data_IF_582274981670
#
_entry.id   IF_582274981670
#
_cell.length_a   1.000
_cell.length_b   1.000
_cell.length_c   1.000
_cell.angle_alpha   90.00
_cell.angle_beta   90.00
_cell.angle_gamma   90.00
#
_symmetry.space_group_name_H-M   'P 1'
#
loop_
_entity.id
_entity.type
_entity.pdbx_description
1 polymer ?
#
# COMPACT_ATOMS: atom_id res chain seq x y z
N UNK A 1 -30.70 -2.40 36.18
CA UNK A 1 -29.51 -3.15 35.69
C UNK A 1 -29.10 -4.34 37.09
N UNK A 2 -29.65 -5.61 36.37
CA UNK A 2 -28.83 -6.12 37.61
C UNK A 2 -27.27 -6.53 37.70
N UNK A 3 -26.81 -6.72 38.63
CA UNK A 3 -25.27 -6.37 38.71
C UNK A 3 -24.03 -7.07 38.15
N UNK A 4 -24.62 -8.56 37.57
CA UNK A 4 -24.03 -9.30 36.80
C UNK A 4 -23.59 -8.25 35.03
N UNK A 5 -25.20 -7.93 34.73
CA UNK A 5 -25.23 -6.97 33.56
C UNK A 5 -24.23 -5.77 33.75
N UNK A 6 -24.63 -5.08 34.76
CA UNK A 6 -23.92 -3.72 35.47
C UNK A 6 -22.44 -3.87 34.97
N UNK A 7 -21.88 -4.86 35.41
CA UNK A 7 -20.47 -5.16 35.82
C UNK A 7 -19.76 -5.58 34.14
N UNK A 8 -20.60 -6.38 33.56
CA UNK A 8 -20.45 -6.32 32.02
C UNK A 8 -20.14 -5.54 31.20
N UNK A 9 -21.64 -4.77 31.40
CA UNK A 9 -21.64 -3.17 30.57
C UNK A 9 -20.31 -1.87 31.12
N UNK A 10 -19.96 -1.95 32.18
CA UNK A 10 -18.69 -1.64 32.43
C UNK A 10 -17.58 -1.90 32.01
N UNK A 11 -17.52 -2.75 32.27
CA UNK A 11 -15.93 -3.25 31.50
C UNK A 11 -15.90 -3.46 29.96
N UNK A 12 -17.09 -3.98 29.40
CA UNK A 12 -16.85 -4.22 27.76
C UNK A 12 -18.25 -4.00 27.15
N UNK A 13 -18.91 -2.88 27.71
CA UNK A 13 -20.38 -3.13 26.75
C UNK A 13 -20.52 -2.29 25.70
N UNK A 14 -19.58 -1.94 24.89
CA UNK A 14 -19.13 -1.73 23.47
C UNK A 14 -19.09 -2.63 22.78
N UNK A 15 -18.57 -4.06 23.25
CA UNK A 15 -18.22 -5.40 22.93
C UNK A 15 -19.52 -6.13 22.80
N UNK A 16 -20.47 -6.08 23.29
CA UNK A 16 -22.09 -6.80 23.62
C UNK A 16 -22.62 -7.05 22.54
N UNK A 17 -23.06 -8.10 22.18
CA UNK A 17 -23.64 -8.67 20.66
C UNK A 17 -25.13 -8.04 20.96
N UNK A 18 -25.60 -8.16 22.11
CA UNK A 18 -27.16 -7.69 22.41
C UNK A 18 -26.78 -6.66 23.26
N UNK A 19 -27.00 -5.26 23.17
CA UNK A 19 -26.70 -4.15 23.69
C UNK A 19 -27.87 -3.70 24.59
N UNK A 20 -27.90 -3.76 25.42
CA UNK A 20 -29.48 -2.88 26.49
C UNK A 20 -29.26 -1.45 25.55
N UNK A 21 -30.90 -1.14 24.84
CA UNK A 21 -31.59 -0.25 24.28
C UNK A 21 -32.29 0.79 25.20
N UNK A 22 -31.96 1.88 25.08
CA UNK A 22 -32.57 3.26 26.00
C UNK A 22 -34.17 2.30 25.28
N UNK A 23 -35.42 2.45 26.26
CA UNK A 23 -36.82 1.71 25.75
C UNK A 23 -37.48 2.97 24.72
N UNK A 24 -37.01 4.68 24.95
CA UNK A 24 -37.68 5.18 24.20
C UNK A 24 -37.34 5.22 22.98
N UNK A 25 -35.97 5.80 23.56
CA UNK A 25 -34.76 6.34 22.53
C UNK A 25 -33.65 5.45 21.78
N UNK A 26 -34.01 4.37 22.17
CA UNK A 26 -33.45 3.24 21.51
C UNK A 26 -31.87 3.39 20.92
N UNK A 27 -31.51 4.70 21.61
CA UNK A 27 -29.52 4.40 21.99
C UNK A 27 -29.46 2.69 22.85
N UNK A 28 -27.54 3.09 22.08
CA UNK A 28 -26.83 2.09 22.81
C UNK A 28 -27.01 2.06 24.27
N UNK A 29 -27.35 1.98 25.64
CA UNK A 29 -27.22 2.28 26.53
C UNK A 29 -25.87 1.53 27.47
N UNK A 30 -25.28 0.30 26.56
CA UNK A 30 -24.36 -1.04 27.62
C UNK A 30 -23.16 0.34 27.25
N UNK A 31 -22.62 0.67 26.23
CA UNK A 31 -21.60 1.16 25.71
C UNK A 31 -21.71 2.61 26.71
N UNK A 32 -22.80 3.42 27.47
CA UNK A 32 -21.98 3.96 28.61
C UNK A 32 -21.28 3.91 29.71
N UNK A 33 -21.15 2.44 30.01
CA UNK A 33 -20.45 1.52 31.14
C UNK A 33 -19.36 1.87 30.66
N UNK A 34 -18.71 1.56 29.99
CA UNK A 34 -17.18 1.74 29.36
C UNK A 34 -16.95 2.90 29.57
N UNK A 35 -17.45 4.22 29.19
CA UNK A 35 -17.30 5.65 29.92
C UNK A 35 -16.42 6.05 31.13
N UNK A 36 -16.78 5.00 32.30
CA UNK A 36 -15.96 5.09 33.46
C UNK A 36 -13.98 4.65 33.62
N UNK A 37 -13.65 3.91 32.30
CA UNK A 37 -12.38 3.60 31.86
C UNK A 37 -11.70 4.85 31.35
N UNK A 38 -12.56 5.90 31.12
CA UNK A 38 -11.96 7.40 30.92
C UNK A 38 -11.94 8.59 31.83
N UNK A 39 -12.48 8.41 33.44
CA UNK A 39 -12.35 9.06 34.60
C UNK A 39 -10.95 8.55 35.18
N UNK A 40 -10.04 9.01 34.18
CA UNK A 40 -8.67 9.24 35.16
C UNK A 40 -8.05 10.41 34.96
N UNK A 41 -7.61 10.41 36.18
CA UNK A 41 -6.43 11.69 36.07
C UNK A 41 -5.81 11.73 34.62
N UNK A 42 -5.95 12.73 34.40
CA UNK A 42 -5.37 13.31 32.63
C UNK A 42 -4.66 14.76 32.42
N UNK A 43 -3.38 15.13 31.92
CA UNK A 43 -3.26 16.38 31.57
C UNK A 43 -3.43 16.59 30.07
N UNK A 44 -3.81 17.82 29.83
CA UNK A 44 -4.19 18.19 28.27
C UNK A 44 -3.20 18.72 27.52
N UNK A 45 -1.76 18.47 28.29
CA UNK A 45 -0.41 18.90 27.57
C UNK A 45 0.40 18.57 28.08
N UNK A 46 0.80 16.98 28.27
CA UNK A 46 1.67 16.30 28.81
C UNK A 46 3.32 16.90 28.36
N UNK A 47 3.93 17.56 29.09
CA UNK A 47 5.77 17.59 28.29
C UNK A 47 6.42 16.14 28.54
N UNK A 48 5.94 15.18 29.23
CA UNK A 48 6.05 13.49 29.11
C UNK A 48 4.93 13.05 28.48
N UNK A 49 4.63 12.68 27.70
CA UNK A 49 3.84 11.69 27.37
C UNK A 49 3.49 10.67 27.85
N UNK A 50 4.56 9.54 27.44
CA UNK A 50 4.96 8.20 28.14
C UNK A 50 4.65 8.21 29.83
N UNK A 51 5.05 9.17 30.57
CA UNK A 51 4.37 8.76 31.78
C UNK A 51 2.92 9.51 32.14
N UNK A 52 2.71 10.35 31.66
CA UNK A 52 1.20 10.70 31.16
C UNK A 52 0.20 9.34 30.81
N UNK A 53 0.75 8.59 29.82
CA UNK A 53 0.02 7.58 29.55
C UNK A 53 0.24 6.05 30.57
N UNK A 54 1.32 6.73 31.37
CA UNK A 54 1.75 5.08 32.59
C UNK A 54 0.97 5.38 33.48
N UNK A 55 0.67 6.67 33.95
CA UNK A 55 -0.35 7.65 34.94
C UNK A 55 -1.21 6.80 34.80
N UNK A 56 -2.15 7.01 33.67
CA UNK A 56 -3.59 6.84 32.85
C UNK A 56 -4.02 5.53 33.04
N UNK A 57 -3.35 4.50 32.68
CA UNK A 57 -2.77 2.99 32.75
C UNK A 57 -3.01 2.95 34.81
N UNK A 58 -2.38 3.18 35.16
CA UNK A 58 -2.36 2.97 36.36
C UNK A 58 -3.74 3.16 36.89
N UNK A 59 -4.13 4.54 36.76
CA UNK A 59 -5.16 5.06 37.39
C UNK A 59 -6.42 3.91 37.52
N UNK A 60 -6.53 3.51 35.89
CA UNK A 60 -7.65 2.85 35.31
C UNK A 60 -7.72 1.45 35.84
N UNK A 61 -6.42 0.87 35.70
CA UNK A 61 -6.45 -0.52 36.73
C UNK A 61 -6.54 -0.39 38.00
N UNK A 62 -5.81 0.59 39.07
CA UNK A 62 -6.34 0.43 40.71
C UNK A 62 -8.05 1.40 40.50
N UNK A 63 -8.57 1.75 40.11
CA UNK A 63 -10.07 1.32 39.89
C UNK A 63 -10.48 0.71 39.76
N UNK A 64 -10.24 -0.16 38.65
CA UNK A 64 -10.62 -1.51 38.08
C UNK A 64 -10.74 -2.59 39.43
N UNK A 65 -9.62 -2.57 39.70
CA UNK A 65 -9.25 -3.72 40.71
C UNK A 65 -10.20 -3.35 41.71
N UNK A 66 -9.79 -2.12 42.09
CA UNK A 66 -10.54 -2.15 43.87
C UNK A 66 -12.04 -1.83 43.32
N UNK A 67 -12.65 -1.79 42.70
CA UNK A 67 -14.36 -1.45 42.08
C UNK A 67 -14.90 -2.94 41.99
N UNK A 68 -14.39 -3.49 40.63
CA UNK A 68 -14.90 -4.47 40.28
C UNK A 68 -13.70 -6.02 40.58
N UNK A 69 -13.28 -6.04 41.36
CA UNK A 69 -12.24 -7.15 41.76
C UNK A 69 -12.04 -7.38 43.46
N UNK A 70 -12.76 -6.27 43.85
CA UNK A 70 -12.02 -5.84 45.22
C UNK A 70 -11.04 -6.48 45.75
N UNK A 71 -9.95 -5.93 44.56
CA UNK A 71 -8.53 -5.87 45.48
C UNK A 71 -7.99 -4.85 44.88
N UNK A 72 -6.68 -4.78 45.81
CA UNK A 72 -5.99 -3.48 45.73
C UNK A 72 -4.69 -3.99 45.03
N UNK A 73 -4.36 -3.58 43.39
CA UNK A 73 -3.49 -4.01 42.68
C UNK A 73 -2.59 -3.29 42.82
N UNK A 74 -2.39 -2.33 43.00
CA UNK A 74 -1.42 -1.20 42.66
C UNK A 74 -0.26 -1.38 43.68
N UNK A 75 0.00 -1.96 44.66
CA UNK A 75 1.41 -2.39 44.72
C UNK A 75 2.18 -3.36 43.88
N UNK A 76 1.49 -4.39 43.06
CA UNK A 76 2.08 -5.35 42.05
C UNK A 76 2.82 -4.54 40.55
N UNK A 77 2.68 -3.06 40.74
CA UNK A 77 3.37 -2.18 39.76
C UNK A 77 4.96 -1.97 40.43
N UNK A 78 5.30 -1.85 41.78
CA UNK A 78 6.98 -2.50 41.88
C UNK A 78 7.23 -3.68 42.17
N UNK A 79 6.39 -4.08 43.15
CA UNK A 79 6.92 -5.77 43.59
C UNK A 79 5.78 -6.58 43.59
N UNK A 80 6.04 -7.96 43.81
CA UNK A 80 4.95 -8.66 43.57
C UNK A 80 4.02 -8.13 44.92
N UNK A 81 2.43 -8.64 44.99
CA UNK A 81 1.58 -8.11 45.79
C UNK A 81 2.03 -8.87 46.89
N UNK A 82 1.78 -7.89 48.46
CA UNK A 82 2.65 -8.51 49.52
C UNK A 82 1.77 -9.92 49.76
N UNK A 83 0.59 -9.47 49.78
CA UNK A 83 -0.28 -10.43 50.32
C UNK A 83 -1.09 -11.71 49.74
N UNK A 84 -1.38 -10.85 48.40
CA UNK A 84 -2.40 -11.48 47.69
C UNK A 84 -1.06 -11.84 46.56
N UNK A 85 -1.82 -13.39 45.99
CA UNK A 85 -1.27 -13.94 44.40
C UNK A 85 -1.35 -13.20 43.34
N UNK A 86 -0.74 -12.18 43.51
CA UNK A 86 -0.62 -11.17 42.58
C UNK A 86 1.07 -10.43 41.75
N UNK A 87 1.39 -11.36 41.04
CA UNK A 87 3.13 -10.86 40.78
C UNK A 87 3.13 -9.62 39.73
N UNK A 88 4.23 -9.23 39.82
CA UNK A 88 4.76 -7.99 38.90
C UNK A 88 3.99 -8.58 37.13
N UNK A 89 4.18 -9.44 37.04
CA UNK A 89 4.05 -10.15 35.29
C UNK A 89 2.27 -9.85 35.21
N UNK A 90 2.02 -10.16 36.29
CA UNK A 90 0.33 -10.27 36.26
C UNK A 90 -0.68 -8.97 36.14
N UNK A 91 0.17 -7.96 37.17
CA UNK A 91 -0.48 -6.37 36.83
C UNK A 91 0.34 -6.03 35.66
N UNK A 92 1.46 -6.32 34.79
CA UNK A 92 1.74 -5.15 33.64
C UNK A 92 1.32 -6.18 32.29
N UNK A 93 0.91 -7.54 32.34
CA UNK A 93 0.08 -8.55 31.92
C UNK A 93 -1.54 -8.06 31.75
N UNK A 94 -2.05 -7.35 32.30
CA UNK A 94 -3.52 -6.59 32.60
C UNK A 94 -3.16 -5.30 31.97
N UNK A 95 -2.21 -4.47 32.04
CA UNK A 95 -1.78 -3.32 31.92
C UNK A 95 -1.55 -2.70 30.30
N UNK A 96 -1.02 -4.10 29.52
CA UNK A 96 -0.72 -4.62 28.66
C UNK A 96 -2.07 -4.89 27.71
N UNK A 97 -3.09 -5.52 28.14
CA UNK A 97 -4.28 -5.40 27.47
C UNK A 97 -5.26 -4.42 27.51
N UNK A 98 -4.88 -3.48 28.84
CA UNK A 98 -5.96 -2.22 28.44
C UNK A 98 -5.45 -1.04 27.71
N UNK A 99 -3.48 -1.36 27.33
CA UNK A 99 -3.18 -0.83 26.58
C UNK A 99 -3.84 -0.42 24.69
N UNK A 100 -3.63 -1.62 24.67
CA UNK A 100 -4.65 -2.35 23.34
C UNK A 100 -5.74 -1.86 23.37
N UNK A 101 -6.74 -1.27 23.90
CA UNK A 101 -7.74 -0.40 24.34
C UNK A 101 -7.84 1.11 23.42
N UNK A 102 -8.64 1.48 22.59
CA UNK A 102 -8.86 3.10 22.38
C UNK A 102 -9.80 3.72 22.63
N UNK A 103 -9.40 5.04 23.22
CA UNK A 103 -10.28 5.88 23.12
C UNK A 103 -10.91 6.06 21.64
N UNK A 104 -12.62 5.78 22.28
CA UNK A 104 -13.39 6.00 20.76
C UNK A 104 -14.13 7.13 21.35
N UNK A 105 -14.87 7.96 20.87
CA UNK A 105 -16.10 9.12 20.67
C UNK A 105 -17.12 8.19 20.19
N UNK A 106 -17.93 7.95 20.86
CA UNK A 106 -19.71 7.39 20.28
C UNK A 106 -20.14 8.12 20.61
N UNK A 107 -21.38 8.30 19.67
CA UNK A 107 -22.24 9.61 19.39
C UNK A 107 -23.76 8.09 20.38
N UNK A 108 -24.20 9.11 20.81
CA UNK A 108 -25.66 8.67 21.52
C UNK A 108 -26.70 8.30 20.29
N UNK A 109 -26.89 7.69 19.61
CA UNK A 109 -27.74 8.22 18.39
C UNK A 109 -29.30 7.96 18.88
N UNK A 110 -29.91 9.52 19.62
CA UNK A 110 -30.84 9.05 20.09
C UNK A 110 -32.32 9.09 18.98
N UNK A 111 -33.03 8.32 19.07
CA UNK A 111 -34.07 8.07 17.92
C UNK A 111 -33.94 6.77 17.07
N UNK A 112 -32.57 6.77 16.79
CA UNK A 112 -31.79 5.25 16.29
C UNK A 112 -32.09 5.45 14.79
N UNK A 113 -31.64 6.81 14.49
CA UNK A 113 -31.62 7.33 12.91
C UNK A 113 -30.40 6.90 12.44
N UNK A 114 -29.04 7.04 13.06
CA UNK A 114 -28.00 6.50 12.71
C UNK A 114 -27.59 5.49 12.32
N UNK A 115 -28.52 4.28 13.20
CA UNK A 115 -28.41 2.74 13.12
C UNK A 115 -29.24 2.74 11.81
N UNK A 116 -30.60 3.38 11.65
CA UNK A 116 -31.61 3.44 9.98
C UNK A 116 -30.76 3.50 9.53
N UNK A 117 -29.83 4.60 9.35
CA UNK A 117 -29.31 4.96 8.04
C UNK A 117 -28.24 4.45 7.35
N UNK A 118 -27.38 3.34 8.58
CA UNK A 118 -26.46 2.57 8.70
C UNK A 118 -26.86 1.29 8.07
N UNK A 119 -27.87 1.03 8.23
CA UNK A 119 -28.93 -0.53 7.92
C UNK A 119 -29.36 -0.07 6.52
N UNK A 120 -29.81 1.54 5.81
CA UNK A 120 -30.12 1.70 4.36
C UNK A 120 -28.82 1.58 3.58
N UNK A 121 -27.85 2.42 4.66
CA UNK A 121 -26.47 2.01 3.59
C UNK A 121 -25.78 0.70 3.37
N UNK A 122 -26.28 -0.02 4.37
CA UNK A 122 -25.67 -1.36 3.85
C UNK A 122 -26.35 -2.18 3.01
N UNK A 123 -28.16 -2.02 3.48
CA UNK A 123 -28.68 -2.33 2.09
C UNK A 123 -28.31 -2.10 0.92
N UNK A 124 -28.23 -0.86 0.76
CA UNK A 124 -27.86 -0.58 -0.76
C UNK A 124 -26.52 -1.00 -1.21
N UNK A 125 -25.67 -1.05 -0.35
CA UNK A 125 -24.18 -1.20 -0.72
C UNK A 125 -24.66 -3.02 -1.31
N UNK A 126 -24.97 -3.96 -0.36
CA UNK A 126 -25.78 -5.64 -0.49
C UNK A 126 -26.22 -5.44 -1.79
N UNK A 127 -27.33 -4.64 -1.73
CA UNK A 127 -28.22 -4.46 -3.38
C UNK A 127 -27.46 -4.34 -4.44
N UNK A 128 -26.47 -3.24 -4.39
CA UNK A 128 -25.75 -2.59 -5.70
C UNK A 128 -25.06 -4.15 -5.97
N UNK A 129 -24.04 -4.59 -4.67
CA UNK A 129 -23.60 -5.60 -5.31
C UNK A 129 -23.60 -7.13 -5.65
N UNK A 130 -25.28 -7.34 -5.06
CA UNK A 130 -26.13 -8.11 -5.47
C UNK A 130 -26.35 -8.10 -7.09
N UNK A 131 -26.87 -6.49 -7.28
CA UNK A 131 -27.62 -6.27 -8.86
C UNK A 131 -26.48 -6.52 -9.98
N UNK A 132 -24.46 -6.08 -9.26
CA UNK A 132 -23.91 -6.23 -9.82
C UNK A 132 -23.50 -8.15 -9.94
N UNK A 133 -23.81 -8.82 -9.64
CA UNK A 133 -24.12 -10.28 -10.10
C UNK A 133 -25.03 -10.68 -10.47
N UNK A 134 -26.29 -9.76 -10.72
CA UNK A 134 -27.38 -10.51 -11.26
C UNK A 134 -27.86 -9.98 -12.22
N UNK A 135 -27.34 -8.68 -12.68
CA UNK A 135 -27.38 -7.61 -13.96
C UNK A 135 -26.41 -8.38 -14.73
N UNK A 136 -26.37 -9.49 -15.00
CA UNK A 136 -25.72 -9.91 -17.03
C UNK A 136 -26.84 -9.61 -17.45
N UNK A 137 -27.97 -9.65 -17.61
CA UNK A 137 -28.96 -9.14 -18.72
C UNK A 137 -29.41 -8.20 -18.56
N UNK A 138 -28.68 -6.75 -19.25
CA UNK A 138 -28.61 -5.96 -19.57
C UNK A 138 -27.36 -4.92 -20.08
N UNK A 139 -26.24 -5.73 -20.26
CA UNK A 139 -25.43 -5.55 -20.81
C UNK A 139 -25.29 -5.98 -22.05
N UNK A 140 -26.23 -5.13 -22.84
CA UNK A 140 -26.79 -5.55 -24.53
C UNK A 140 -25.50 -5.10 -25.54
N UNK A 141 -24.30 -6.21 -25.32
CA UNK A 141 -23.55 -6.40 -26.49
C UNK A 141 -22.11 -5.41 -25.49
N UNK A 142 -21.48 -5.63 -24.74
CA UNK A 142 -20.04 -5.23 -24.38
C UNK A 142 -19.60 -5.09 -25.96
N UNK A 143 -19.34 -3.97 -26.78
CA UNK A 143 -19.13 -3.74 -27.84
C UNK A 143 -17.75 -4.20 -27.31
N UNK A 144 -17.33 -5.44 -28.41
CA UNK A 144 -16.28 -6.06 -28.40
C UNK A 144 -15.14 -5.14 -28.38
N UNK A 145 -14.34 -5.46 -26.97
CA UNK A 145 -13.09 -4.18 -27.09
C UNK A 145 -12.39 -4.11 -28.13
N UNK A 146 -12.03 -2.57 -28.01
CA UNK A 146 -11.66 -2.11 -29.70
C UNK A 146 -10.15 -2.77 -30.05
N UNK A 147 -10.47 -2.91 -31.18
CA UNK A 147 -9.02 -4.01 -31.74
C UNK A 147 -7.35 -3.34 -30.98
N UNK A 148 -7.57 -1.94 -31.20
CA UNK A 148 -6.17 -1.64 -30.42
C UNK A 148 -5.96 -1.95 -29.05
N UNK A 149 -7.33 -1.59 -28.22
CA UNK A 149 -7.22 -2.54 -26.91
C UNK A 149 -7.09 -3.58 -26.29
N UNK A 150 -7.45 -4.68 -27.37
CA UNK A 150 -6.72 -6.00 -27.78
C UNK A 150 -5.50 -5.97 -27.61
N UNK A 151 -4.66 -5.77 -28.84
CA UNK A 151 -3.57 -5.39 -29.27
C UNK A 151 -3.26 -4.80 -28.28
N UNK A 152 -3.13 -3.88 -27.51
CA UNK A 152 -2.18 -3.41 -26.50
C UNK A 152 -2.30 -4.02 -25.21
N UNK A 153 -3.26 -5.08 -24.79
CA UNK A 153 -3.99 -5.78 -23.89
C UNK A 153 -2.56 -7.19 -24.46
N UNK A 154 -2.68 -7.70 -25.77
CA UNK A 154 -1.74 -8.65 -25.73
C UNK A 154 -0.38 -8.02 -25.76
N UNK A 155 -0.12 -6.53 -26.27
CA UNK A 155 1.60 -6.48 -26.60
C UNK A 155 1.91 -6.14 -25.12
N UNK A 156 1.26 -5.41 -24.02
CA UNK A 156 1.89 -5.27 -22.42
C UNK A 156 1.41 -6.52 -21.25
N UNK A 157 0.85 -7.29 -21.71
CA UNK A 157 0.40 -8.75 -21.01
C UNK A 157 1.55 -9.30 -21.06
N UNK A 158 2.07 -9.85 -20.04
CA UNK A 158 3.27 -11.15 -19.91
C UNK A 158 2.52 -12.60 -20.94
N UNK A 159 2.79 -13.38 -21.56
CA UNK A 159 2.46 -14.66 -22.26
C UNK A 159 3.11 -15.22 -20.94
N UNK A 160 3.77 -15.01 -19.87
CA UNK A 160 4.38 -15.83 -19.10
C UNK A 160 3.23 -16.95 -18.55
N UNK A 161 3.18 -18.23 -18.17
CA UNK A 161 2.70 -19.17 -17.56
C UNK A 161 3.58 -19.78 -16.27
N UNK A 162 2.88 -19.18 -15.30
CA UNK A 162 3.84 -20.37 -14.28
C UNK A 162 3.77 -21.64 -14.38
N UNK A 163 5.13 -22.10 -14.27
CA UNK A 163 5.58 -23.71 -14.35
C UNK A 163 6.20 -24.48 -13.41
N UNK A 164 6.18 -23.15 -12.53
CA UNK A 164 6.68 -23.71 -11.29
C UNK A 164 7.69 -22.78 -10.45
N UNK A 165 7.52 -22.61 -9.00
CA UNK A 165 7.64 -21.35 -8.14
C UNK A 165 9.28 -21.54 -7.71
N UNK A 166 9.97 -20.68 -8.99
CA UNK A 166 11.01 -20.53 -7.93
C UNK A 166 11.42 -19.15 -7.96
N UNK A 167 10.90 -18.96 -6.13
CA UNK A 167 10.49 -17.75 -5.80
C UNK A 167 11.97 -17.15 -4.59
N UNK A 168 13.19 -17.28 -5.52
CA UNK A 168 14.64 -16.81 -5.27
C UNK A 168 14.96 -16.24 -6.17
N UNK A 169 15.74 -15.45 -5.74
CA UNK A 169 16.80 -14.56 -6.09
C UNK A 169 17.94 -15.49 -6.88
N UNK A 170 18.14 -15.54 -8.21
CA UNK A 170 19.16 -17.03 -7.98
C UNK A 170 19.42 -16.59 -9.78
N UNK A 171 19.77 -15.23 -10.37
CA UNK A 171 20.17 -15.18 -11.63
C UNK A 171 21.05 -14.43 -11.82
N UNK A 172 21.68 -13.47 -12.29
CA UNK A 172 22.99 -12.52 -12.79
C UNK A 172 22.94 -11.43 -12.20
N UNK A 173 23.29 -11.27 -10.90
CA UNK A 173 23.36 -10.36 -10.66
C UNK A 173 23.80 -8.71 -11.38
N UNK A 174 23.24 -7.50 -11.18
CA UNK A 174 23.56 -6.54 -12.32
C UNK A 174 23.93 -5.91 -11.16
N UNK A 175 23.49 -5.58 -9.69
CA UNK A 175 23.84 -4.64 -8.95
C UNK A 175 23.25 -5.24 -7.60
N UNK A 176 23.65 -5.33 -6.27
CA UNK A 176 23.01 -5.52 -4.91
C UNK A 176 23.40 -4.27 -4.22
N UNK A 177 23.89 -3.78 -4.50
CA UNK A 177 24.15 -2.07 -3.11
C UNK A 177 25.55 -2.85 -2.41
N UNK A 178 25.68 -3.75 -2.54
CA UNK A 178 26.72 -4.23 -0.62
C UNK A 178 27.85 -3.36 -0.71
N UNK A 179 28.35 -2.83 -2.13
CA UNK A 179 29.76 -2.20 -2.49
C UNK A 179 29.82 -1.10 -2.69
N UNK A 180 28.53 -0.47 -2.88
CA UNK A 180 28.27 0.92 -3.24
C UNK A 180 27.62 0.88 -4.42
N UNK A 181 27.34 2.09 -5.45
CA UNK A 181 26.53 2.03 -6.41
C UNK A 181 27.20 1.56 -7.46
N UNK A 182 28.41 1.44 -7.33
CA UNK A 182 29.12 0.62 -8.84
C UNK A 182 29.00 1.24 -9.72
N UNK A 183 28.87 1.52 -10.84
CA UNK A 183 28.68 1.76 -11.97
C UNK A 183 27.41 3.01 -12.19
N UNK A 184 26.68 2.94 -11.42
CA UNK A 184 24.91 4.00 -11.02
C UNK A 184 25.68 5.57 -10.99
N UNK A 185 25.33 6.35 -11.12
CA UNK A 185 25.12 7.37 -11.29
C UNK A 185 24.19 7.96 -10.74
N UNK A 186 24.47 9.18 -9.41
CA UNK A 186 23.33 9.45 -8.82
C UNK A 186 23.67 11.58 -9.22
N UNK A 187 22.42 11.92 -9.84
CA UNK A 187 22.17 12.92 -10.17
C UNK A 187 20.96 13.93 -8.94
N UNK A 188 21.48 14.61 -8.45
CA UNK A 188 20.81 15.85 -7.53
C UNK A 188 21.09 15.50 -5.97
N UNK A 189 20.76 15.47 -5.46
CA UNK A 189 21.01 14.94 -3.67
C UNK A 189 20.23 13.98 -3.07
N UNK A 190 19.28 13.29 -3.66
CA UNK A 190 18.51 12.54 -3.02
C UNK A 190 19.38 11.12 -2.54
N UNK A 191 19.95 10.55 -3.90
CA UNK A 191 21.02 9.41 -3.36
C UNK A 191 22.63 9.58 -3.42
N UNK A 192 22.96 9.78 -1.94
CA UNK A 192 24.14 10.07 -1.22
C UNK A 192 25.41 9.17 -1.55
N UNK A 193 24.73 7.70 -1.06
CA UNK A 193 25.58 7.01 -0.65
C UNK A 193 24.20 5.75 -0.27
N UNK A 194 24.58 4.49 -0.58
CA UNK A 194 23.68 3.39 -0.35
C UNK A 194 23.71 3.14 1.41
N UNK A 195 22.89 2.71 2.10
CA UNK A 195 22.07 2.09 3.14
C UNK A 195 22.95 1.12 3.51
N UNK A 196 23.14 0.53 4.91
CA UNK A 196 23.26 -0.29 5.16
C UNK A 196 22.78 -0.38 6.76
N UNK A 197 22.23 -2.35 6.91
CA UNK A 197 21.85 -2.76 8.14
C UNK A 197 22.74 -1.97 9.25
N UNK A 198 21.91 -1.18 9.98
CA UNK A 198 22.50 -1.09 11.23
C UNK A 198 22.93 0.58 11.38
N UNK A 199 23.03 1.36 10.27
CA UNK A 199 23.11 2.61 9.94
C UNK A 199 21.83 3.25 10.60
N UNK A 200 22.30 4.71 10.63
CA UNK A 200 20.98 5.73 11.36
C UNK A 200 19.88 5.82 10.69
N UNK A 201 18.83 5.29 11.36
CA UNK A 201 17.68 5.99 10.68
C UNK A 201 16.87 4.72 9.63
N UNK A 202 17.74 3.91 9.74
CA UNK A 202 17.41 2.45 8.56
C UNK A 202 16.75 1.21 8.97
N UNK A 203 16.69 1.35 10.84
CA UNK A 203 15.62 0.33 11.73
C UNK A 203 14.58 -0.11 11.16
N UNK A 204 13.53 0.29 10.51
CA UNK A 204 12.73 0.17 10.30
C UNK A 204 12.32 -0.50 8.52
N UNK A 205 13.54 -0.52 7.63
CA UNK A 205 14.00 -0.91 6.36
C UNK A 205 13.67 -2.51 6.35
N UNK A 206 12.82 -3.08 5.96
CA UNK A 206 13.22 -4.37 6.04
C UNK A 206 13.35 -5.06 4.60
N UNK A 207 13.08 -5.95 4.06
CA UNK A 207 12.81 -7.10 2.90
C UNK A 207 14.11 -6.84 1.89
N UNK A 208 15.24 -6.18 2.45
CA UNK A 208 16.40 -6.46 1.64
C UNK A 208 17.00 -7.46 1.20
N UNK A 209 18.33 -7.64 0.67
CA UNK A 209 18.72 -8.66 0.66
C UNK A 209 20.21 -8.54 0.80
N UNK A 210 21.38 -9.55 1.78
CA UNK A 210 22.32 -8.99 2.32
C UNK A 210 22.36 -8.10 3.21
N UNK A 211 22.94 -7.18 3.20
CA UNK A 211 23.20 -5.97 4.22
C UNK A 211 22.90 -4.49 3.98
N UNK A 212 22.69 -3.91 2.21
CA UNK A 212 23.17 -2.76 1.49
C UNK A 212 21.62 -2.75 0.69
N UNK A 213 21.42 -1.56 0.38
CA UNK A 213 20.59 -1.34 -0.73
C UNK A 213 20.56 0.27 -0.93
N UNK A 214 20.01 0.64 -2.11
CA UNK A 214 19.76 1.97 -2.67
C UNK A 214 18.47 2.84 -2.18
N UNK A 215 18.70 4.09 -0.99
CA UNK A 215 18.08 4.61 -0.79
C UNK A 215 17.76 6.19 -1.03
N UNK A 216 16.45 6.55 -1.25
CA UNK A 216 16.60 8.22 -1.80
C UNK A 216 15.83 8.74 -0.25
N UNK A 217 15.86 8.54 0.91
CA UNK A 217 15.08 8.21 2.23
C UNK A 217 15.98 9.09 2.87
N UNK A 218 15.43 10.52 3.31
CA UNK A 218 15.94 12.02 4.00
C UNK A 218 14.91 12.01 5.20
N UNK A 219 15.21 12.41 6.44
CA UNK A 219 14.17 13.21 7.22
C UNK A 219 13.85 14.42 7.38
N UNK A 220 15.07 14.93 6.41
CA UNK A 220 14.96 16.84 6.37
C UNK A 220 13.84 16.97 5.64
N UNK A 221 13.00 17.86 6.36
CA UNK A 221 12.07 18.81 5.62
C UNK A 221 12.16 19.54 4.21
N UNK A 222 13.31 19.62 4.18
CA UNK A 222 13.92 20.50 2.73
C UNK A 222 14.71 18.81 1.66
N UNK A 223 13.50 18.06 1.56
CA UNK A 223 14.53 17.09 1.52
C UNK A 223 14.42 17.31 -0.15
N UNK A 224 15.88 16.85 0.04
CA UNK A 224 16.92 16.34 -1.00
C UNK A 224 16.34 15.67 -2.52
N UNK A 225 15.66 16.10 -3.45
CA UNK A 225 15.32 15.59 -4.83
C UNK A 225 16.42 14.79 -5.86
N UNK A 226 15.91 13.94 -6.23
CA UNK A 226 17.04 13.42 -7.89
C UNK A 226 16.85 11.66 -8.07
N UNK A 227 17.93 11.46 -8.51
CA UNK A 227 18.11 10.24 -9.51
C UNK A 227 19.24 9.54 -9.44
N UNK A 228 19.21 8.40 -9.63
CA UNK A 228 20.35 6.94 -9.70
C UNK A 228 20.08 6.58 -11.06
N UNK A 229 20.90 6.53 -11.61
CA UNK A 229 20.83 6.02 -12.78
C UNK A 229 21.94 4.99 -13.12
N UNK A 230 21.78 4.02 -13.92
CA UNK A 230 22.43 2.83 -14.12
C UNK A 230 23.76 3.14 -15.67
N UNK A 231 24.63 2.49 -15.56
CA UNK A 231 24.88 2.21 -16.98
C UNK A 231 23.95 1.73 -17.67
N UNK A 232 24.21 2.11 -19.63
CA UNK A 232 23.43 1.22 -20.39
C UNK A 232 23.49 -0.57 -20.29
N UNK A 233 22.61 -1.12 -20.08
CA UNK A 233 22.80 -2.09 -19.11
C UNK A 233 22.11 -3.58 -20.86
N UNK A 234 22.90 -3.81 -21.41
CA UNK A 234 22.19 -5.13 -22.51
C UNK A 234 21.37 -6.30 -22.00
N UNK A 235 20.09 -6.45 -22.28
CA UNK A 235 19.48 -7.41 -21.81
C UNK A 235 19.82 -8.96 -21.74
N UNK A 236 20.09 -9.87 -21.32
CA UNK A 236 20.55 -10.83 -21.61
C UNK A 236 19.75 -12.21 -21.30
N UNK A 237 18.58 -12.25 -20.18
CA UNK A 237 17.50 -12.26 -19.86
C UNK A 237 16.42 -11.75 -19.84
N UNK A 238 15.21 -12.93 -20.08
CA UNK A 238 13.89 -12.42 -20.21
C UNK A 238 13.40 -11.59 -18.86
N UNK A 239 13.63 -11.86 -17.92
CA UNK A 239 13.05 -11.45 -16.58
C UNK A 239 14.31 -10.32 -15.94
N UNK A 240 13.86 -9.44 -15.51
CA UNK A 240 14.42 -8.73 -14.39
C UNK A 240 14.37 -8.45 -12.94
N UNK A 241 14.53 -9.27 -12.29
CA UNK A 241 13.95 -9.31 -10.40
C UNK A 241 14.27 -8.15 -10.14
N UNK A 242 14.09 -8.06 -8.82
CA UNK A 242 14.66 -6.69 -7.91
C UNK A 242 13.60 -6.42 -6.42
N UNK A 243 13.95 -6.06 -5.88
CA UNK A 243 13.12 -5.41 -4.66
C UNK A 243 12.67 -4.02 -4.55
N UNK A 244 11.86 -3.57 -4.35
CA UNK A 244 11.27 -2.11 -4.19
C UNK A 244 10.39 -1.78 -3.02
N UNK A 245 11.20 -0.80 -2.83
CA UNK A 245 10.21 -0.62 -1.06
C UNK A 245 9.83 1.40 -1.36
N UNK A 246 9.38 1.76 -0.90
CA UNK A 246 8.99 3.57 -0.14
C UNK A 246 7.65 4.00 -1.14
N UNK A 247 7.43 5.25 -1.61
CA UNK A 247 6.18 5.86 -1.96
C UNK A 247 5.48 4.91 -3.46
N UNK A 248 4.08 5.25 -3.52
CA UNK A 248 3.25 5.01 -4.70
C UNK A 248 3.37 6.66 -5.49
N UNK A 249 3.79 7.95 -5.35
CA UNK A 249 4.07 8.87 -5.96
C UNK A 249 4.36 8.74 -6.81
N UNK A 250 3.61 9.31 -8.32
CA UNK A 250 4.21 9.39 -9.26
C UNK A 250 5.48 9.98 -9.87
N UNK A 251 5.75 10.73 -9.15
CA UNK A 251 7.66 11.35 -9.09
C UNK A 251 8.23 10.18 -8.72
N UNK A 252 7.79 9.19 -7.73
CA UNK A 252 8.66 7.95 -7.07
C UNK A 252 8.88 6.72 -7.32
N UNK A 253 10.60 6.08 -7.88
CA UNK A 253 9.98 4.71 -7.98
C UNK A 253 11.19 4.08 -9.00
N UNK A 254 11.08 3.45 -9.21
CA UNK A 254 12.18 2.55 -10.15
C UNK A 254 11.51 2.34 -11.42
N UNK A 255 12.19 3.25 -12.70
CA UNK A 255 11.76 3.29 -14.11
C UNK A 255 12.66 2.24 -14.54
N UNK A 256 11.88 1.86 -16.00
CA UNK A 256 12.96 1.12 -16.98
C UNK A 256 12.83 2.26 -18.41
N UNK A 257 13.87 2.29 -18.52
CA UNK A 257 14.26 3.28 -20.27
C UNK A 257 14.69 2.54 -21.10
N UNK A 258 14.40 2.63 -22.03
CA UNK A 258 14.51 2.01 -23.43
C UNK A 258 14.20 3.10 -24.68
N UNK A 259 15.36 3.44 -25.52
CA UNK A 259 15.40 4.09 -26.70
C UNK A 259 14.79 5.75 -26.24
N UNK A 260 15.02 6.27 -25.09
CA UNK A 260 14.62 7.73 -24.57
C UNK A 260 13.38 7.75 -23.80
N UNK A 261 12.85 6.49 -23.84
CA UNK A 261 11.51 7.10 -22.95
C UNK A 261 11.33 6.16 -22.15
N UNK A 262 10.13 6.60 -20.72
CA UNK A 262 10.06 5.57 -19.77
C UNK A 262 9.30 4.33 -20.17
N UNK A 263 9.50 3.24 -20.33
CA UNK A 263 8.42 1.68 -20.55
C UNK A 263 7.51 1.43 -19.16
N UNK A 264 8.03 1.38 -18.26
CA UNK A 264 8.11 0.75 -17.42
C UNK A 264 8.28 1.69 -16.07
N UNK A 265 7.38 1.07 -14.94
CA UNK A 265 7.92 2.06 -13.46
C UNK A 265 7.37 0.91 -12.61
N UNK A 266 7.81 0.61 -11.40
CA UNK A 266 7.49 0.01 -10.14
C UNK A 266 8.26 0.96 -9.05
N UNK A 267 7.05 0.62 -8.29
CA UNK A 267 6.43 1.46 -6.91
C UNK A 267 6.33 0.67 -5.89
N UNK A 268 7.32 1.44 -4.76
CA UNK A 268 6.78 1.05 -3.08
C UNK A 268 5.06 1.15 -3.08
N UNK A 269 4.86 0.13 -1.99
CA UNK A 269 3.52 0.22 -1.14
C UNK A 269 2.94 1.00 -0.29
N UNK A 270 3.74 2.75 -0.12
CA UNK A 270 3.78 3.67 0.89
C UNK A 270 3.95 2.65 2.58
N UNK A 271 5.16 1.97 2.24
CA UNK A 271 6.17 1.21 3.07
C UNK A 271 7.72 0.89 3.14
N UNK A 272 8.11 1.12 3.82
CA UNK A 272 9.78 0.76 4.26
C UNK A 272 10.06 -0.90 3.74
N UNK A 273 9.69 -1.44 3.85
CA UNK A 273 9.59 -2.59 3.13
C UNK A 273 9.46 -2.96 1.69
N UNK A 274 10.84 -3.44 1.45
CA UNK A 274 11.27 -3.47 0.28
C UNK A 274 10.21 -5.33 -0.32
N UNK A 275 9.51 -5.11 -1.01
CA UNK A 275 8.81 -6.65 -1.90
C UNK A 275 9.36 -6.67 -2.83
N UNK A 276 9.42 -7.88 -3.85
CA UNK A 276 10.04 -8.47 -5.13
C UNK A 276 8.83 -7.97 -5.66
N UNK A 277 9.37 -7.54 -7.41
CA UNK A 277 9.06 -7.20 -8.57
C UNK A 277 9.67 -7.83 -9.65
N UNK A 278 9.03 -8.37 -10.36
CA UNK A 278 9.61 -8.78 -12.18
C UNK A 278 8.93 -8.40 -13.21
N UNK A 279 9.92 -7.67 -13.88
CA UNK A 279 9.66 -7.45 -15.47
C UNK A 279 10.52 -8.39 -16.14
N UNK A 280 9.24 -8.67 -17.26
CA UNK A 280 9.40 -9.29 -18.31
C UNK A 280 9.92 -8.79 -19.77
N UNK A 281 10.65 -8.62 -19.47
CA UNK A 281 11.74 -7.78 -20.77
C UNK A 281 11.96 -8.83 -22.03
N UNK A 282 11.09 -9.97 -22.31
CA UNK A 282 10.82 -10.56 -23.38
C UNK A 282 11.42 -9.60 -25.14
N UNK A 283 10.81 -8.98 -25.10
CA UNK A 283 10.28 -8.12 -26.58
C UNK A 283 11.67 -6.85 -26.31
N UNK A 284 12.55 -7.04 -25.29
CA UNK A 284 14.02 -6.27 -24.82
C UNK A 284 15.11 -7.04 -24.92
N UNK A 285 15.28 -8.37 -25.91
CA UNK A 285 15.98 -9.16 -25.74
C UNK A 285 16.95 -8.91 -26.81
N UNK A 286 18.14 -8.87 -26.08
CA UNK A 286 19.60 -8.09 -26.79
C UNK A 286 19.52 -6.46 -26.78
N UNK A 287 18.75 -5.49 -26.82
CA UNK A 287 18.72 -4.76 -26.44
C UNK A 287 19.36 -3.96 -25.44
N UNK A 288 19.57 -2.26 -25.41
CA UNK A 288 19.99 -1.87 -24.42
C UNK A 288 18.93 -0.69 -23.65
N UNK A 289 19.00 -1.06 -22.33
CA UNK A 289 17.72 -0.20 -21.32
C UNK A 289 18.64 0.30 -20.29
N UNK A 290 17.83 1.21 -19.77
CA UNK A 290 18.78 2.31 -18.16
C UNK A 290 16.93 1.77 -17.25
N UNK A 291 18.19 1.58 -16.02
CA UNK A 291 17.34 1.46 -15.18
C UNK A 291 17.46 3.10 -14.10
N UNK A 292 15.84 3.90 -13.73
CA UNK A 292 16.55 5.30 -13.02
C UNK A 292 15.79 4.68 -11.73
N UNK A 293 16.32 5.13 -11.25
CA UNK A 293 15.49 5.11 -9.33
C UNK A 293 15.59 6.60 -9.53
N UNK A 294 13.84 7.40 -9.18
CA UNK A 294 14.01 8.39 -8.76
C UNK A 294 13.00 8.97 -8.46
N UNK A 295 13.52 9.81 -7.72
CA UNK A 295 12.55 10.49 -5.84
C UNK A 295 12.98 12.30 -6.36
N UNK A 296 11.14 12.53 -7.07
CA UNK A 296 10.95 13.79 -7.55
C UNK A 296 9.99 13.76 -6.03
N UNK A 297 9.62 13.66 -5.22
CA UNK A 297 8.40 14.40 -4.64
C UNK A 297 8.99 14.59 -3.23
N UNK A 298 7.94 15.34 -2.45
CA UNK A 298 8.36 15.83 -0.92
C UNK A 298 6.97 15.01 -0.24
N UNK A 299 6.94 14.97 1.25
CA UNK A 299 6.02 14.20 1.69
C UNK A 299 6.77 12.96 2.58
N UNK A 300 5.83 12.14 3.29
CA UNK A 300 6.49 10.89 4.26
C UNK A 300 6.37 10.13 3.06
N UNK A 301 5.94 9.83 2.01
CA UNK A 301 6.38 8.47 1.13
C UNK A 301 7.00 9.25 -0.30
N UNK A 302 7.66 10.55 0.27
CA UNK A 302 8.34 10.99 -0.96
C UNK A 302 9.54 10.09 -1.15
N UNK A 303 9.63 9.26 -1.44
CA UNK A 303 10.99 8.14 -1.69
C UNK A 303 10.75 6.80 -1.94
N UNK A 304 11.99 6.08 -2.17
CA UNK A 304 12.21 4.88 -2.94
C UNK A 304 13.44 3.78 -2.45
N UNK A 305 12.97 3.14 -2.05
CA UNK A 305 14.29 2.00 -1.75
C UNK A 305 14.37 1.34 -2.89
N UNK A 306 15.36 0.34 -3.37
CA UNK A 306 15.69 -0.44 -4.78
C UNK A 306 17.06 -1.20 -4.17
N UNK A 307 17.18 -2.83 -4.42
CA UNK A 307 17.66 -3.60 -4.13
C UNK A 307 17.53 -4.74 -5.30
N UNK A 308 18.66 -5.38 -4.99
CA UNK A 308 19.08 -6.96 -5.71
C UNK A 308 18.70 -7.29 -6.99
N UNK A 309 19.21 -6.17 -7.98
CA UNK A 309 18.76 -6.18 -9.72
C UNK A 309 19.46 -7.52 -10.11
N UNK A 310 18.66 -8.39 -10.85
CA UNK A 310 19.23 -9.27 -10.96
C UNK A 310 18.55 -9.61 -12.37
N UNK A 311 19.40 -10.24 -14.15
CA UNK A 311 18.85 -10.96 -14.65
C UNK A 311 18.47 -12.53 -14.46
N UNK A 312 17.10 -12.78 -14.68
CA UNK A 312 17.23 -14.56 -14.50
C UNK A 312 16.36 -14.75 -15.28
N UNK A 313 16.31 -16.53 -15.59
CA UNK A 313 15.62 -17.45 -16.46
C UNK A 313 13.90 -17.15 -15.66
N UNK A 314 13.51 -17.01 -14.67
CA UNK A 314 12.36 -16.91 -14.06
C UNK A 314 12.46 -15.88 -13.26
N UNK A 315 10.71 -15.33 -13.21
CA UNK A 315 10.47 -14.18 -12.34
C UNK A 315 10.17 -14.68 -10.69
N UNK A 316 10.76 -13.90 -10.24
CA UNK A 316 10.16 -14.00 -8.14
C UNK A 316 8.80 -14.03 -8.16
N UNK A 317 7.84 -13.40 -9.24
CA UNK A 317 6.25 -12.90 -8.64
C UNK A 317 5.55 -13.97 -9.91
N UNK A 318 4.59 -14.64 -9.51
CA UNK A 318 3.77 -15.12 -10.80
C UNK A 318 3.38 -14.51 -11.94
N UNK A 319 2.93 -13.75 -11.34
CA UNK A 319 2.45 -12.51 -12.86
C UNK A 319 3.43 -10.99 -12.96
N UNK A 320 4.61 -11.39 -13.42
CA UNK A 320 5.55 -9.72 -14.19
C UNK A 320 4.85 -8.87 -14.61
N UNK A 321 5.54 -7.93 -14.35
CA UNK A 321 5.25 -6.71 -15.54
C UNK A 321 5.56 -6.74 -16.54
N UNK A 322 4.94 -6.27 -17.91
CA UNK A 322 5.82 -6.14 -19.06
C UNK A 322 5.70 -5.05 -19.63
N UNK A 323 6.94 -4.34 -20.18
CA UNK A 323 6.98 -2.99 -20.44
C UNK A 323 6.06 -2.77 -22.01
N UNK A 324 5.72 -1.40 -22.10
CA UNK A 324 5.40 -1.17 -23.69
C UNK A 324 6.93 -1.42 -24.07
N UNK A 325 6.63 -1.93 -25.35
CA UNK A 325 6.88 -3.40 -26.13
C UNK A 325 7.93 -1.60 -27.01
N UNK A 326 9.41 -2.36 -27.52
CA UNK A 326 10.04 -1.48 -28.64
C UNK A 326 8.98 -1.30 -29.77
N UNK A 327 9.09 -0.10 -30.61
CA UNK A 327 7.97 0.68 -31.67
C UNK A 327 8.13 -0.32 -32.59
N UNK A 328 9.22 -1.32 -33.39
CA UNK A 328 9.23 -2.58 -34.12
C UNK A 328 8.16 -3.64 -33.56
N UNK A 329 8.20 -4.04 -32.61
CA UNK A 329 7.27 -5.29 -32.04
C UNK A 329 5.94 -4.37 -32.33
N UNK A 330 5.59 -3.05 -31.87
CA UNK A 330 4.31 -2.46 -32.41
C UNK A 330 3.93 -2.38 -33.90
N UNK A 331 4.39 -2.19 -34.69
CA UNK A 331 4.66 -2.36 -36.08
C UNK A 331 4.52 -3.58 -36.38
N UNK A 332 5.33 -4.91 -36.11
CA UNK A 332 5.29 -5.95 -36.56
C UNK A 332 3.46 -6.44 -36.18
N UNK A 333 3.37 -6.07 -34.81
CA UNK A 333 1.63 -6.77 -35.00
C UNK A 333 0.82 -5.75 -35.43
N UNK A 334 0.97 -4.64 -35.67
CA UNK A 334 -0.04 -3.18 -36.30
C UNK A 334 -0.01 -4.22 -37.37
N UNK A 335 0.77 -4.44 -38.29
CA UNK A 335 0.67 -4.88 -39.43
C UNK A 335 -0.21 -5.99 -39.97
N UNK A 336 0.24 -6.79 -39.10
CA UNK A 336 -0.51 -8.44 -38.46
C UNK A 336 -1.72 -8.09 -38.62
N UNK A 337 -2.03 -6.87 -37.80
CA UNK A 337 -3.76 -7.30 -37.91
C UNK A 337 -4.56 -5.78 -38.25
N UNK A 338 -3.22 -4.98 -39.25
CA UNK A 338 -4.18 -3.89 -40.02
C UNK A 338 -5.26 -2.59 -39.17
N UNK A 339 -3.82 -2.69 -38.03
CA UNK A 339 -3.81 -1.11 -36.72
C UNK A 339 -3.07 -0.07 -37.75
N UNK A 340 -3.71 1.15 -37.03
CA UNK A 340 -2.22 2.24 -37.20
C UNK A 340 -1.40 2.24 -35.89
N UNK A 341 0.14 2.55 -36.47
CA UNK A 341 1.19 1.90 -35.65
C UNK A 341 1.25 2.91 -34.03
N UNK A 342 0.80 4.58 -34.67
CA UNK A 342 1.28 5.21 -33.58
C UNK A 342 -0.25 5.20 -32.75
N UNK A 343 -0.84 4.44 -32.79
CA UNK A 343 -2.13 4.96 -32.62
C UNK A 343 -2.34 3.05 -31.60
N UNK A 344 -1.91 1.98 -31.93
CA UNK A 344 -1.69 1.12 -30.99
C UNK A 344 -0.39 1.62 -30.19
N UNK A 345 0.48 2.00 -30.51
CA UNK A 345 1.67 2.71 -29.26
C UNK A 345 1.05 3.52 -28.53
N UNK A 346 0.10 4.43 -28.89
CA UNK A 346 -0.46 5.36 -27.33
C UNK A 346 -1.26 4.62 -26.82
N UNK A 347 -1.96 3.78 -27.40
CA UNK A 347 -2.45 2.46 -26.15
C UNK A 347 -1.83 1.79 -25.35
N UNK A 348 -1.01 1.24 -26.11
CA UNK A 348 0.24 0.26 -25.06
C UNK A 348 1.01 1.90 -24.01
N UNK A 349 1.12 2.77 -24.76
CA UNK A 349 1.91 3.50 -23.51
C UNK A 349 1.01 3.89 -22.12
N UNK A 350 -0.22 4.11 -22.56
CA UNK A 350 -1.44 4.33 -21.87
C UNK A 350 -2.42 3.36 -20.68
N UNK A 351 -1.93 1.95 -21.45
CA UNK A 351 -2.94 0.95 -21.04
C UNK A 351 -2.97 0.35 -19.62
N UNK A 352 -2.04 0.72 -18.59
CA UNK A 352 -1.52 0.46 -17.13
C UNK A 352 -1.61 1.51 -16.79
N UNK A 353 -1.93 3.12 -17.28
CA UNK A 353 -1.17 4.46 -16.45
C UNK A 353 -2.60 4.49 -15.75
N UNK A 354 -2.93 3.91 -14.70
CA UNK A 354 -4.75 4.15 -13.91
C UNK A 354 -4.42 6.10 -13.94
N UNK A 355 -3.52 6.63 -13.93
CA UNK A 355 -3.86 8.36 -13.80
C UNK A 355 -3.78 8.86 -15.14
N UNK A 356 -3.87 8.06 -15.77
CA UNK A 356 -3.86 8.27 -17.54
C UNK A 356 -5.64 8.80 -18.45
N UNK A 357 -6.60 8.06 -17.50
CA UNK A 357 -7.60 8.14 -17.65
C UNK A 357 -8.37 9.78 -18.92
N UNK A 358 -7.74 10.71 -17.69
CA UNK A 358 -7.59 12.14 -18.15
C UNK A 358 -6.35 12.55 -19.10
N UNK A 359 -5.51 12.24 -18.65
CA UNK A 359 -4.29 12.44 -19.28
C UNK A 359 -4.07 11.92 -21.33
N UNK A 360 -4.77 10.19 -21.03
CA UNK A 360 -5.42 9.84 -22.34
C UNK A 360 -6.34 10.59 -23.13
N UNK A 361 -7.35 11.10 -22.41
CA UNK A 361 -8.69 11.57 -22.91
C UNK A 361 -7.84 13.16 -23.46
N UNK A 362 -7.14 13.69 -22.69
CA UNK A 362 -6.18 15.27 -23.51
C UNK A 362 -5.64 14.99 -24.22
N UNK A 363 -4.87 14.06 -24.42
CA UNK A 363 -3.75 13.45 -25.17
C UNK A 363 -4.60 13.34 -26.86
N UNK A 364 -5.44 12.30 -26.53
CA UNK A 364 -6.75 11.67 -27.66
C UNK A 364 -7.21 12.76 -28.17
N UNK A 365 -8.01 13.94 -27.13
CA UNK A 365 -8.29 15.59 -28.11
C UNK A 365 -6.76 16.19 -28.76
N UNK A 366 -5.91 16.37 -28.28
CA UNK A 366 -4.53 16.74 -28.89
C UNK A 366 -4.49 16.31 -30.23
N UNK A 367 -4.31 14.74 -30.46
CA UNK A 367 -4.61 14.00 -31.54
C UNK A 367 -5.78 14.15 -32.58
N UNK A 368 -6.88 14.58 -31.80
CA UNK A 368 -8.22 14.16 -32.48
C UNK A 368 -8.15 16.14 -33.17
N UNK A 369 -7.72 16.98 -33.13
CA UNK A 369 -6.97 18.03 -33.88
C UNK A 369 -6.15 17.85 -34.65
N UNK A 370 -5.55 16.75 -34.77
CA UNK A 370 -4.47 16.37 -36.11
C UNK A 370 -4.79 15.14 -36.87
N UNK A 371 -5.74 14.59 -36.56
CA UNK A 371 -6.25 13.27 -37.04
C UNK A 371 -8.00 13.14 -37.32
N UNK A 372 -8.70 13.18 -37.93
CA UNK A 372 -10.23 13.31 -38.27
C UNK A 372 -10.48 11.68 -38.21
N UNK A 373 -9.95 10.97 -37.92
CA UNK A 373 -10.21 9.12 -37.86
C UNK A 373 -10.26 8.97 -36.10
N UNK A 374 -9.69 9.42 -35.19
CA UNK A 374 -10.14 9.25 -33.79
C UNK A 374 -11.17 9.05 -33.22
N UNK A 375 -11.90 9.25 -33.82
CA UNK A 375 -13.79 9.94 -33.31
C UNK A 375 -14.02 8.59 -33.00
N UNK A 376 -13.76 7.15 -33.62
CA UNK A 376 -14.71 6.68 -32.91
C UNK A 376 -14.09 5.48 -31.95
N UNK A 377 -13.26 5.41 -31.38
CA UNK A 377 -12.46 4.98 -30.47
C UNK A 377 -13.04 5.10 -28.67
N UNK A 378 -13.19 6.27 -28.87
CA UNK A 378 -13.92 6.58 -27.18
C UNK A 378 -14.80 6.53 -27.11
N UNK A 379 -15.86 6.35 -28.10
CA UNK A 379 -17.29 5.79 -27.87
C UNK A 379 -16.93 4.18 -27.59
N UNK A 380 -16.40 3.42 -27.74
CA UNK A 380 -16.07 2.06 -27.16
C UNK A 380 -14.89 2.32 -25.84
N UNK A 381 -14.55 2.58 -25.34
CA UNK A 381 -14.04 2.95 -23.86
C UNK A 381 -14.52 3.56 -22.73
N UNK A 382 -15.50 4.71 -23.12
CA UNK A 382 -16.26 4.89 -22.16
C UNK A 382 -17.79 4.38 -21.38
N UNK A 383 -17.91 3.56 -22.66
CA UNK A 383 -19.22 2.43 -22.30
C UNK A 383 -18.70 1.64 -22.12
#
# INVERSE_FOLDING_TARGET
VPYDQFLKEHVAGDLMDEPRRHRTEKFNESIIGTGFWYFHEAVHGPTDSKQDNADRMESQLDVFGKTFLGLTIGCARCHDHKFDAISVKDYYSLAAFMQGSNRQEYPLDVGGKREEISNEIEALCKSAYASLSSKQEGVGAMRPPSKYWKGALHLTHSNYTDTGTNANFTGKVIVDFENGFGGWKPYGKAFLKPKFKGSVGTSLVTGYSGVGWASSFNKDPKKSLGSLISPKIKVEHRFLNFSVGGGQLDQVGVELWADGNRVLVARGEDSDDLVPKSWDLLDYHSREVEIRMVDNATGRWGHVHADQFEFAPFPVIPNPDKPVPPISVVESYAQANGLEVMTLRAWCMHFKQLDNLQSLAQRIESAKSSYTRLVHAEQNFIR
#
